data_IF_945647280184
#
_entry.id   IF_945647280184
#
_cell.length_a   1.000
_cell.length_b   1.000
_cell.length_c   1.000
_cell.angle_alpha   90.00
_cell.angle_beta   90.00
_cell.angle_gamma   90.00
#
_symmetry.space_group_name_H-M   'P 1'
#
loop_
_entity.id
_entity.type
_entity.pdbx_description
1 polymer ?
#
# COMPACT_ATOMS: atom_id res chain seq x y z
N UNK A 1 -21.81 3.76 -19.10
CA UNK A 1 -22.00 3.36 -18.23
C UNK A 1 -20.46 3.74 -17.54
N UNK A 2 -20.05 4.18 -16.29
CA UNK A 2 -18.84 4.69 -15.99
C UNK A 2 -18.05 3.62 -15.50
N UNK A 3 -16.68 3.44 -15.58
CA UNK A 3 -15.66 2.44 -15.22
C UNK A 3 -16.00 1.89 -13.85
N UNK A 4 -16.49 2.45 -13.32
CA UNK A 4 -16.86 1.76 -11.82
C UNK A 4 -18.02 1.23 -11.88
N UNK A 5 -18.40 1.78 -12.76
CA UNK A 5 -20.03 0.78 -12.78
C UNK A 5 -20.06 -0.73 -13.55
N UNK A 6 -19.00 -0.65 -14.53
CA UNK A 6 -18.37 -1.61 -15.84
C UNK A 6 -17.82 -2.51 -14.71
N UNK A 7 -16.77 -2.19 -13.44
CA UNK A 7 -15.82 -3.23 -12.51
C UNK A 7 -16.98 -3.69 -11.75
N UNK A 8 -17.67 -3.23 -11.39
CA UNK A 8 -18.50 -3.21 -10.12
C UNK A 8 -19.70 -4.47 -10.45
N UNK A 9 -19.77 -4.19 -12.10
CA UNK A 9 -20.50 -5.27 -12.57
C UNK A 9 -19.65 -6.95 -12.74
N UNK A 10 -18.45 -6.57 -13.18
CA UNK A 10 -17.50 -7.43 -12.76
C UNK A 10 -17.21 -8.35 -11.50
N UNK A 11 -17.92 -8.02 -10.78
CA UNK A 11 -17.72 -8.17 -8.86
C UNK A 11 -16.10 -7.36 -8.36
N UNK A 12 -15.39 -6.39 -9.27
CA UNK A 12 -14.32 -5.57 -8.64
C UNK A 12 -14.64 -4.75 -8.63
N UNK A 13 -14.88 -4.30 -7.04
CA UNK A 13 -15.11 -3.06 -6.48
C UNK A 13 -13.90 -2.12 -5.90
N UNK A 14 -13.89 -0.66 -6.80
CA UNK A 14 -12.87 -0.47 -6.49
C UNK A 14 -13.10 0.37 -5.62
N UNK A 15 -11.65 0.91 -4.41
CA UNK A 15 -11.70 1.31 -3.39
C UNK A 15 -11.02 2.55 -3.26
N UNK A 16 -11.34 3.85 -3.00
CA UNK A 16 -10.41 5.37 -3.86
C UNK A 16 -11.10 6.52 -2.39
N UNK A 17 -9.46 6.94 -2.00
CA UNK A 17 -10.25 8.42 -1.47
C UNK A 17 -11.26 9.23 -2.22
N UNK A 18 -12.17 9.99 -1.64
CA UNK A 18 -13.08 10.89 -2.09
C UNK A 18 -11.97 12.22 -2.67
N UNK A 19 -12.10 12.17 -3.99
CA UNK A 19 -11.25 13.45 -4.91
C UNK A 19 -12.62 14.54 -4.77
N UNK A 20 -11.94 16.00 -4.62
CA UNK A 20 -12.47 17.22 -4.85
C UNK A 20 -13.84 17.22 -5.82
N UNK A 21 -13.54 16.56 -6.82
CA UNK A 21 -14.19 16.56 -8.04
C UNK A 21 -15.45 15.44 -8.22
N UNK A 22 -15.28 14.37 -7.05
CA UNK A 22 -16.17 13.43 -7.03
C UNK A 22 -17.12 14.14 -6.09
N UNK A 23 -18.05 13.27 -6.70
CA UNK A 23 -19.54 13.19 -5.86
C UNK A 23 -19.33 12.66 -4.48
N UNK A 24 -19.78 13.01 -3.27
CA UNK A 24 -19.55 12.70 -1.60
C UNK A 24 -20.20 11.59 -2.11
N UNK A 25 -19.85 10.15 -1.46
CA UNK A 25 -20.42 9.12 -0.88
C UNK A 25 -20.32 8.34 0.25
N UNK A 26 -21.04 7.60 1.35
CA UNK A 26 -21.36 7.30 2.13
C UNK A 26 -20.02 6.28 1.76
N UNK A 27 -18.82 5.95 2.51
CA UNK A 27 -17.94 5.13 2.55
C UNK A 27 -17.76 3.81 3.53
N UNK A 28 -18.13 2.71 3.51
CA UNK A 28 -17.94 1.84 4.77
C UNK A 28 -16.43 1.83 5.33
N UNK A 29 -16.96 1.36 7.18
CA UNK A 29 -16.03 1.67 8.18
C UNK A 29 -14.48 0.77 7.51
N UNK A 30 -14.87 -0.20 7.35
CA UNK A 30 -13.66 -1.09 6.49
C UNK A 30 -12.90 -0.50 5.60
N UNK A 31 -13.41 0.06 4.39
CA UNK A 31 -13.35 0.55 3.12
C UNK A 31 -11.93 1.76 3.65
N UNK A 32 -12.70 2.65 4.41
CA UNK A 32 -11.72 3.81 5.37
C UNK A 32 -11.15 3.58 5.70
N UNK A 33 -10.83 2.51 6.84
CA UNK A 33 -9.44 1.44 7.35
C UNK A 33 -8.85 1.29 6.64
N UNK A 34 -9.26 0.46 5.48
CA UNK A 34 -7.83 -0.16 4.46
C UNK A 34 -7.07 0.98 3.86
N UNK A 35 -8.02 2.32 3.29
CA UNK A 35 -7.25 3.20 2.70
C UNK A 35 -6.60 4.25 3.85
N UNK A 36 -7.03 3.94 5.28
CA UNK A 36 -6.06 4.55 5.91
C UNK A 36 -4.54 3.60 6.47
N UNK A 37 -4.68 2.64 6.45
CA UNK A 37 -3.18 1.20 6.48
C UNK A 37 -2.65 1.52 5.25
N UNK A 38 -3.36 1.63 3.84
CA UNK A 38 -2.48 1.91 2.43
C UNK A 38 -1.34 2.86 2.45
N UNK A 39 -1.88 4.04 3.79
CA UNK A 39 -0.38 4.97 3.53
C UNK A 39 0.43 4.37 3.95
N UNK A 40 0.47 3.39 5.33
CA UNK A 40 1.73 2.53 5.92
C UNK A 40 2.40 1.79 4.65
N UNK A 41 1.48 1.01 4.38
CA UNK A 41 2.39 -0.08 3.27
C UNK A 41 2.84 0.45 2.04
N UNK A 42 2.34 1.92 1.37
CA UNK A 42 3.07 2.28 0.26
C UNK A 42 4.16 3.18 1.23
N UNK A 43 4.42 3.49 2.35
CA UNK A 43 5.79 4.10 3.06
C UNK A 43 6.95 2.81 3.09
N UNK A 44 6.41 1.69 3.58
CA UNK A 44 7.54 0.48 3.98
C UNK A 44 7.57 -0.10 2.43
N UNK A 45 7.18 0.00 1.41
CA UNK A 45 7.55 -0.12 0.12
C UNK A 45 8.50 1.03 -0.02
N UNK A 46 7.93 1.84 -0.11
CA UNK A 46 9.23 3.05 -0.82
C UNK A 46 10.35 2.93 -0.34
N UNK A 47 10.29 2.34 1.32
CA UNK A 47 11.65 2.56 2.42
C UNK A 47 12.66 0.98 1.40
N UNK A 48 11.82 0.07 1.64
CA UNK A 48 11.90 -1.40 1.00
C UNK A 48 12.81 -1.34 -0.78
N UNK A 49 12.68 -0.34 -1.41
CA UNK A 49 12.83 -0.35 -2.71
C UNK A 49 14.06 0.57 -2.80
N UNK A 50 13.99 1.67 -2.34
CA UNK A 50 14.88 3.04 -1.74
C UNK A 50 15.99 3.02 -1.28
N UNK A 51 15.83 2.25 0.63
CA UNK A 51 16.89 2.20 1.74
C UNK A 51 17.45 0.47 1.45
N UNK A 52 16.81 -0.24 1.25
CA UNK A 52 16.75 -1.28 1.01
C UNK A 52 17.60 -1.69 -0.52
N UNK A 53 17.50 -0.93 -1.17
CA UNK A 53 18.09 -1.17 -2.85
C UNK A 53 17.43 -2.48 -3.10
N UNK A 54 15.80 -2.64 -2.81
CA UNK A 54 14.82 -4.18 -3.91
C UNK A 54 15.53 -3.55 -5.33
N UNK A 55 14.89 -2.08 -5.55
CA UNK A 55 14.97 -1.98 -6.60
C UNK A 55 16.54 -1.92 -7.75
N UNK A 56 17.44 -2.02 -7.37
CA UNK A 56 18.31 -2.07 -7.99
C UNK A 56 18.29 -2.58 -9.18
N UNK A 57 18.78 -2.69 -10.92
CA UNK A 57 18.68 -3.11 -11.84
C UNK A 57 19.94 -4.05 -12.34
N UNK A 58 20.48 -4.45 -11.11
CA UNK A 58 21.60 -5.18 -11.60
C UNK A 58 21.22 -6.87 -10.63
N UNK A 59 19.82 -7.20 -11.10
CA UNK A 59 19.53 -8.80 -10.34
C UNK A 59 20.34 -9.68 -11.57
N UNK A 60 21.52 -10.31 -11.63
CA UNK A 60 21.94 -11.43 -12.65
C UNK A 60 20.91 -12.48 -12.39
N UNK A 61 20.11 -12.70 -11.65
CA UNK A 61 19.57 -14.31 -11.34
C UNK A 61 18.13 -13.68 -10.43
N UNK A 62 17.02 -14.50 -10.86
CA UNK A 62 15.75 -14.43 -9.68
C UNK A 62 16.25 -15.20 -8.60
N UNK A 63 16.97 -15.71 -8.16
CA UNK A 63 17.05 -16.48 -7.07
C UNK A 63 17.82 -15.71 -6.08
N UNK A 64 18.43 -15.03 -6.63
CA UNK A 64 19.40 -14.00 -6.05
C UNK A 64 18.71 -12.78 -5.66
N UNK A 65 17.48 -11.94 -6.62
CA UNK A 65 16.74 -11.27 -6.28
C UNK A 65 15.97 -11.56 -5.40
N UNK A 66 15.33 -12.61 -5.32
CA UNK A 66 14.69 -13.42 -4.37
C UNK A 66 15.53 -13.15 -3.07
N UNK A 67 16.59 -14.15 -2.67
CA UNK A 67 17.94 -13.57 -1.40
C UNK A 67 17.75 -12.49 -0.98
N UNK A 68 18.01 -11.41 -2.34
CA UNK A 68 18.17 -9.57 -1.12
C UNK A 68 16.34 -9.32 -0.96
N UNK A 69 15.68 -9.67 -1.65
CA UNK A 69 14.07 -8.98 -1.46
C UNK A 69 13.77 -9.77 0.21
N UNK A 70 14.17 -10.84 0.43
CA UNK A 70 14.11 -11.58 1.94
C UNK A 70 14.75 -11.09 2.56
N UNK A 71 16.05 -10.65 2.84
CA UNK A 71 17.19 -9.81 3.04
C UNK A 71 16.88 -8.25 3.47
N UNK A 72 16.23 -8.24 2.97
CA UNK A 72 15.81 -6.35 2.94
C UNK A 72 14.64 -6.61 3.39
N UNK A 73 13.93 -7.36 3.91
CA UNK A 73 12.34 -7.70 4.50
C UNK A 73 13.45 -8.17 6.07
N UNK A 74 14.12 -9.15 6.14
CA UNK A 74 14.77 -9.21 7.47
C UNK A 74 15.32 -8.32 7.98
N UNK A 75 16.26 -7.26 6.93
CA UNK A 75 16.45 -6.12 7.55
C UNK A 75 16.04 -4.82 8.13
N UNK A 76 14.47 -4.88 7.51
CA UNK A 76 13.40 -3.83 7.50
C UNK A 76 12.90 -3.81 9.19
N UNK A 77 12.75 -5.02 9.87
CA UNK A 77 12.81 -5.91 10.90
C UNK A 77 13.53 -5.00 12.21
N UNK A 78 14.71 -4.98 12.19
CA UNK A 78 15.59 -4.32 12.56
C UNK A 78 15.98 -3.07 12.55
N UNK A 79 15.35 -2.31 12.29
CA UNK A 79 15.11 -0.76 11.92
C UNK A 79 14.35 0.07 12.90
N UNK A 80 14.97 0.87 13.57
CA UNK A 80 14.83 1.60 15.21
C UNK A 80 13.09 2.32 14.13
N UNK A 81 13.36 2.83 12.95
CA UNK A 81 12.26 3.85 13.08
C UNK A 81 10.89 3.09 11.79
N UNK A 82 10.09 2.99 11.94
CA UNK A 82 9.30 2.31 11.36
C UNK A 82 8.02 3.63 11.07
N UNK A 83 7.71 3.24 9.87
CA UNK A 83 6.31 4.16 9.48
C UNK A 83 5.10 3.60 9.79
N UNK A 84 4.47 4.64 10.92
CA UNK A 84 2.99 4.55 11.60
C UNK A 84 2.20 5.50 10.75
N UNK A 85 0.98 5.42 11.10
CA UNK A 85 -0.12 6.35 10.72
C UNK A 85 -0.58 6.49 12.01
N UNK A 86 -0.88 7.79 12.63
CA UNK A 86 -2.13 7.88 13.42
C UNK A 86 -3.50 7.49 12.96
N UNK A 87 -3.74 6.53 13.71
CA UNK A 87 -5.50 5.99 13.24
C UNK A 87 -6.48 6.89 14.50
N UNK A 88 -7.11 7.98 13.70
CA UNK A 88 -8.27 8.66 14.41
C UNK A 88 -8.96 7.74 15.35
N UNK A 89 -8.91 8.08 15.89
CA UNK A 89 -9.83 7.75 17.66
C UNK A 89 -11.51 7.13 16.73
N UNK A 90 -12.01 8.04 15.85
CA UNK A 90 -13.19 7.38 15.64
C UNK A 90 -13.89 6.60 14.74
N UNK A 91 -12.39 5.17 14.43
CA UNK A 91 -12.36 4.31 13.32
C UNK A 91 -12.87 3.27 15.05
N UNK A 92 -12.44 3.42 15.81
CA UNK A 92 -12.16 2.35 16.89
C UNK A 92 -13.45 2.29 18.23
#
# INVERSE_FOLDING_TARGET
SGIFSELYQQGIKVVTKIRKNMKNKLMPINEKYALFKRGVIESVFDILMTVFDIEHTRHRSPQNALAHMLSAVAAYSFMEQKPAVLLPKLLG
#
